data_IF_557193338117
#
_entry.id   IF_557193338117
#
_cell.length_a   1.000
_cell.length_b   1.000
_cell.length_c   1.000
_cell.angle_alpha   90.00
_cell.angle_beta   90.00
_cell.angle_gamma   90.00
#
_symmetry.space_group_name_H-M   'P 1'
#
loop_
_entity.id
_entity.type
_entity.pdbx_description
1 polymer ?
#
# COMPACT_ATOMS: atom_id res chain seq x y z
N UNK A 1 10.14 -18.44 41.01
CA UNK A 1 9.68 -19.09 39.71
C UNK A 1 9.65 -17.44 39.05
N UNK A 2 9.70 -16.41 39.76
CA UNK A 2 10.04 -14.98 38.88
C UNK A 2 11.50 -15.26 37.85
N UNK A 3 12.31 -15.71 38.57
CA UNK A 3 13.96 -15.73 38.21
C UNK A 3 14.31 -16.56 36.95
N UNK A 4 13.39 -17.46 36.94
CA UNK A 4 13.93 -18.58 35.52
C UNK A 4 12.92 -18.28 34.44
N UNK A 5 11.97 -17.67 34.92
CA UNK A 5 11.29 -17.25 33.83
C UNK A 5 11.91 -15.92 32.86
N UNK A 6 12.76 -14.82 33.48
CA UNK A 6 13.75 -13.72 33.55
C UNK A 6 14.43 -14.46 32.66
N UNK A 7 15.41 -15.42 32.92
CA UNK A 7 16.65 -15.76 32.19
C UNK A 7 16.79 -16.38 31.03
N UNK A 8 14.97 -17.24 30.53
CA UNK A 8 14.79 -17.74 29.27
C UNK A 8 14.47 -17.23 28.57
N UNK A 9 13.49 -15.77 28.85
CA UNK A 9 13.75 -14.94 28.28
C UNK A 9 14.63 -14.08 27.94
N UNK A 10 15.58 -13.66 28.55
CA UNK A 10 17.20 -12.92 28.15
C UNK A 10 17.90 -13.89 26.98
N UNK A 11 18.03 -15.14 27.48
CA UNK A 11 18.99 -16.15 26.71
C UNK A 11 18.00 -16.43 25.40
N UNK A 12 16.71 -16.74 25.44
CA UNK A 12 16.07 -16.29 24.03
C UNK A 12 16.37 -15.21 22.99
N UNK A 13 16.71 -14.23 24.00
CA UNK A 13 16.94 -12.49 23.07
C UNK A 13 18.36 -12.54 22.50
N UNK A 14 19.19 -12.82 23.84
CA UNK A 14 20.85 -13.09 22.72
C UNK A 14 20.79 -14.65 21.75
N UNK A 15 19.87 -15.50 21.87
CA UNK A 15 20.37 -16.20 20.87
C UNK A 15 19.89 -15.84 19.41
N UNK A 16 18.69 -15.13 19.75
CA UNK A 16 18.03 -14.40 18.14
C UNK A 16 18.55 -13.03 18.06
N UNK A 17 19.08 -12.53 18.71
CA UNK A 17 20.40 -11.28 18.46
C UNK A 17 21.75 -11.97 17.32
N UNK A 18 22.03 -13.10 18.06
CA UNK A 18 23.26 -13.65 17.66
C UNK A 18 22.86 -14.74 16.16
N UNK A 19 21.58 -14.88 15.89
CA UNK A 19 20.95 -15.81 14.72
C UNK A 19 20.89 -14.79 13.80
N UNK A 20 20.03 -13.12 14.10
CA UNK A 20 19.99 -12.24 13.11
C UNK A 20 21.72 -12.01 12.71
N UNK A 21 22.70 -11.53 13.50
CA UNK A 21 23.83 -11.28 12.97
C UNK A 21 24.52 -12.11 11.98
N UNK A 22 24.13 -13.54 12.07
CA UNK A 22 25.04 -14.65 11.35
C UNK A 22 24.17 -14.79 10.17
N UNK A 23 22.57 -14.29 10.15
CA UNK A 23 21.60 -14.21 8.92
C UNK A 23 21.81 -12.63 8.31
N UNK A 24 22.35 -11.86 8.79
CA UNK A 24 22.05 -10.36 8.25
C UNK A 24 22.70 -10.36 6.89
N UNK A 25 24.05 -10.64 6.37
CA UNK A 25 24.23 -10.50 5.12
C UNK A 25 23.45 -11.31 3.84
N UNK A 26 23.08 -12.14 4.42
CA UNK A 26 22.15 -12.91 3.10
C UNK A 26 20.90 -12.30 3.26
N UNK A 27 20.16 -11.83 4.57
CA UNK A 27 18.65 -11.36 4.34
C UNK A 27 19.29 -9.62 3.34
N UNK A 28 20.64 -9.05 3.85
CA UNK A 28 20.47 -7.74 3.51
C UNK A 28 21.06 -8.12 1.57
N UNK A 29 21.46 -9.00 1.62
CA UNK A 29 21.17 -9.76 -0.14
C UNK A 29 20.35 -10.02 -0.53
N UNK A 30 19.06 -10.44 0.31
CA UNK A 30 17.80 -10.62 -0.32
C UNK A 30 17.65 -9.48 -0.58
N UNK A 31 17.32 -8.32 0.46
CA UNK A 31 16.72 -7.39 0.33
C UNK A 31 17.17 -6.53 -1.06
N UNK A 32 18.26 -6.74 -1.21
CA UNK A 32 19.06 -5.93 -2.56
C UNK A 32 18.35 -6.68 -3.90
N UNK A 33 18.67 -7.47 -3.54
CA UNK A 33 18.28 -8.76 -5.66
C UNK A 33 16.63 -9.03 -5.52
N UNK A 34 15.86 -8.96 -4.27
CA UNK A 34 14.00 -9.13 -4.07
C UNK A 34 13.66 -7.88 -4.02
N UNK A 35 13.87 -7.21 -2.67
CA UNK A 35 12.81 -5.98 -2.47
C UNK A 35 13.24 -4.95 -3.08
N UNK A 36 14.35 -4.81 -3.24
CA UNK A 36 15.16 -2.85 -3.58
C UNK A 36 14.34 -2.93 -5.12
N UNK A 37 13.95 -4.00 -5.78
CA UNK A 37 14.14 -3.36 -7.19
C UNK A 37 12.23 -3.10 -7.26
N UNK A 38 11.45 -3.60 -6.37
CA UNK A 38 9.98 -3.79 -6.24
C UNK A 38 9.98 -2.31 -5.66
N UNK A 39 10.41 -1.63 -4.60
CA UNK A 39 10.32 -0.28 -3.88
C UNK A 39 11.94 0.50 -3.93
N UNK A 40 12.31 1.04 -5.28
CA UNK A 40 12.83 1.47 -5.66
C UNK A 40 13.13 3.03 -4.86
N UNK A 41 12.84 3.37 -3.34
CA UNK A 41 12.70 4.53 -3.17
C UNK A 41 14.19 4.76 -1.93
N UNK A 42 14.07 3.59 -1.57
CA UNK A 42 15.47 2.85 -0.23
C UNK A 42 16.40 2.03 -1.06
N UNK A 43 17.48 2.61 -1.75
CA UNK A 43 18.63 1.94 -2.27
C UNK A 43 19.88 1.97 -1.36
N UNK A 44 20.15 0.13 -1.32
CA UNK A 44 21.55 0.21 -0.41
C UNK A 44 22.89 0.05 -1.84
N UNK A 45 23.74 0.83 -1.49
CA UNK A 45 25.09 0.41 -2.27
C UNK A 45 25.44 -1.30 -2.13
N UNK A 46 25.66 -1.63 -3.20
CA UNK A 46 26.39 -2.99 -2.68
C UNK A 46 27.70 -2.95 -2.62
N UNK A 47 28.41 -1.95 -2.28
CA UNK A 47 29.63 -2.49 -1.12
C UNK A 47 29.32 -1.94 0.09
N UNK A 48 28.42 -1.82 0.31
CA UNK A 48 27.44 -1.34 2.20
C UNK A 48 27.87 -2.65 2.84
N UNK A 49 28.45 -3.52 3.91
CA UNK A 49 27.95 -4.51 4.46
C UNK A 49 27.08 -3.94 5.37
N UNK A 50 26.42 -5.64 5.73
CA UNK A 50 25.28 -5.18 6.77
C UNK A 50 26.02 -4.95 8.22
N UNK A 51 27.26 -5.60 8.52
CA UNK A 51 28.15 -4.74 9.58
C UNK A 51 27.74 -2.88 9.15
N UNK A 52 28.50 -2.37 8.25
CA UNK A 52 28.61 -1.29 7.88
C UNK A 52 27.34 -0.16 8.63
N UNK A 53 26.20 -0.88 7.89
CA UNK A 53 24.73 -0.64 8.06
C UNK A 53 24.09 -0.76 9.22
N UNK A 54 24.51 -2.09 10.13
CA UNK A 54 24.09 -1.50 11.63
C UNK A 54 24.86 -0.63 12.25
N UNK A 55 25.78 -0.11 12.14
CA UNK A 55 26.94 0.57 12.84
C UNK A 55 26.38 2.12 11.91
N UNK A 56 26.15 2.48 10.90
CA UNK A 56 25.90 3.44 10.53
C UNK A 56 24.07 4.10 10.54
N UNK A 57 23.48 3.09 10.28
CA UNK A 57 21.79 3.17 10.51
C UNK A 57 21.29 2.19 10.72
N UNK A 58 21.28 1.70 12.06
CA UNK A 58 20.42 0.66 13.22
C UNK A 58 19.46 1.03 12.85
N UNK A 59 18.60 1.91 12.52
CA UNK A 59 17.13 1.35 12.28
C UNK A 59 16.56 1.42 11.07
N UNK A 60 17.45 1.63 9.84
CA UNK A 60 17.08 1.13 8.71
C UNK A 60 17.57 -0.48 8.33
N UNK A 61 19.14 -0.68 9.20
CA UNK A 61 19.26 -2.31 8.80
C UNK A 61 18.10 -3.06 9.81
N UNK A 62 17.67 -2.84 11.04
CA UNK A 62 16.96 -3.46 11.71
C UNK A 62 15.28 -3.64 10.99
N UNK A 63 14.69 -2.66 10.10
CA UNK A 63 14.02 -2.48 9.18
C UNK A 63 13.83 -3.31 7.64
N UNK A 64 14.90 -3.39 7.37
CA UNK A 64 15.42 -4.26 6.40
C UNK A 64 15.48 -5.35 6.56
N UNK A 65 16.14 -6.06 7.77
CA UNK A 65 16.22 -7.32 8.67
C UNK A 65 14.72 -8.15 8.70
N UNK A 66 13.39 -7.29 9.17
CA UNK A 66 12.28 -7.50 9.28
C UNK A 66 11.58 -7.67 7.98
N UNK A 67 11.64 -6.69 6.91
CA UNK A 67 11.42 -7.08 5.80
C UNK A 67 11.91 -8.25 4.97
N UNK A 68 12.85 -8.43 5.48
CA UNK A 68 13.65 -10.12 4.61
C UNK A 68 13.07 -10.99 5.39
N UNK A 69 12.91 -11.26 6.66
CA UNK A 69 12.48 -12.32 7.29
C UNK A 69 11.29 -12.70 7.01
N UNK A 70 10.29 -12.49 6.23
CA UNK A 70 9.19 -13.12 6.22
C UNK A 70 9.03 -14.58 5.90
N UNK A 71 10.21 -15.15 6.16
CA UNK A 71 10.14 -17.06 5.77
C UNK A 71 10.13 -17.55 7.32
N UNK A 72 10.65 -16.88 8.49
CA UNK A 72 10.48 -16.95 10.02
C UNK A 72 9.62 -16.00 10.62
N UNK A 73 8.07 -15.94 10.96
CA UNK A 73 7.29 -15.15 11.38
C UNK A 73 7.73 -14.89 12.80
N UNK A 74 8.46 -16.01 13.82
CA UNK A 74 8.40 -15.63 15.28
C UNK A 74 9.57 -14.36 15.31
N UNK A 75 10.83 -14.76 14.39
CA UNK A 75 12.07 -13.31 14.03
C UNK A 75 11.59 -12.20 13.91
N UNK A 76 10.36 -12.68 12.17
CA UNK A 76 9.79 -11.07 11.68
C UNK A 76 8.93 -10.79 13.06
N UNK A 77 7.66 -11.15 14.07
CA UNK A 77 7.37 -10.66 14.77
C UNK A 77 8.00 -9.69 16.21
N UNK A 78 9.29 -10.40 16.22
CA UNK A 78 10.57 -10.19 17.11
C UNK A 78 10.82 -8.83 16.72
N UNK A 79 11.31 -8.66 15.57
CA UNK A 79 12.15 -7.59 15.21
C UNK A 79 11.01 -6.21 14.86
N UNK A 80 9.83 -6.77 14.31
CA UNK A 80 8.58 -5.36 14.50
C UNK A 80 8.25 -5.03 15.86
N UNK A 81 8.36 -5.51 16.76
CA UNK A 81 8.18 -5.51 17.85
C UNK A 81 9.27 -4.22 18.51
N UNK A 82 10.78 -4.33 18.40
CA UNK A 82 11.60 -3.62 18.49
C UNK A 82 11.64 -2.53 17.47
N UNK A 83 11.30 -2.66 16.32
CA UNK A 83 10.82 -1.58 15.41
C UNK A 83 10.28 -0.73 16.10
N UNK A 84 8.75 -0.84 16.61
CA UNK A 84 7.98 -0.23 16.60
C UNK A 84 8.42 0.32 18.38
N UNK A 85 8.90 -0.41 19.32
CA UNK A 85 9.68 0.42 20.28
C UNK A 85 10.79 1.56 20.33
N UNK A 86 11.46 1.38 19.11
CA UNK A 86 12.49 2.11 18.53
C UNK A 86 12.34 3.49 18.18
N UNK A 87 10.74 3.44 17.15
CA UNK A 87 10.44 4.30 16.66
C UNK A 87 9.60 5.38 17.87
N UNK A 88 9.12 4.54 18.89
CA UNK A 88 8.30 5.62 19.87
C UNK A 88 9.24 6.64 20.86
N UNK A 89 10.63 5.40 21.34
CA UNK A 89 11.79 6.06 21.94
C UNK A 89 12.61 7.25 20.35
N UNK A 90 13.05 6.83 19.70
CA UNK A 90 13.89 7.74 18.72
C UNK A 90 12.74 9.05 18.60
N UNK A 91 11.32 8.66 17.79
CA UNK A 91 10.89 9.87 17.39
C UNK A 91 9.96 11.00 18.27
N UNK A 92 9.72 9.58 19.25
CA UNK A 92 9.14 10.21 20.44
C UNK A 92 9.39 10.86 21.17
N UNK A 93 10.44 9.86 22.23
CA UNK A 93 11.12 10.35 23.49
C UNK A 93 12.17 11.31 23.15
N UNK A 94 12.89 10.83 22.17
CA UNK A 94 14.42 11.10 21.74
C UNK A 94 14.33 12.58 20.63
N UNK A 95 13.10 12.63 20.23
CA UNK A 95 12.62 14.06 18.81
C UNK A 95 14.17 13.69 18.45
N UNK A 96 14.15 12.64 17.94
CA UNK A 96 15.60 12.36 16.70
C UNK A 96 14.95 12.74 15.59
N UNK A 97 15.66 13.16 14.77
CA UNK A 97 15.49 13.47 13.16
C UNK A 97 16.26 13.16 11.86
N UNK A 98 16.52 11.93 11.64
CA UNK A 98 17.35 11.51 10.69
C UNK A 98 17.16 10.84 9.47
N UNK A 99 17.94 10.95 8.66
CA UNK A 99 17.70 10.02 6.98
C UNK A 99 17.21 8.32 7.31
N UNK A 100 17.86 7.81 8.66
CA UNK A 100 18.03 6.26 8.78
C UNK A 100 16.66 6.29 9.40
N UNK A 101 16.09 7.27 10.10
CA UNK A 101 14.71 7.20 10.36
C UNK A 101 13.76 7.21 9.86
N UNK A 102 13.78 7.99 8.75
CA UNK A 102 13.01 7.97 7.22
C UNK A 102 13.01 7.01 6.87
N UNK A 103 14.67 6.69 6.35
CA UNK A 103 14.37 5.08 5.05
C UNK A 103 13.62 4.05 5.92
N UNK A 104 14.30 3.71 7.06
CA UNK A 104 14.12 2.90 8.03
C UNK A 104 12.57 2.62 7.67
N UNK A 105 11.76 3.87 8.11
CA UNK A 105 10.08 3.88 8.21
C UNK A 105 9.88 3.78 6.74
N UNK A 106 10.09 3.86 5.48
CA UNK A 106 9.57 3.17 4.34
C UNK A 106 9.91 2.10 3.91
N UNK A 107 11.08 1.25 4.48
CA UNK A 107 11.03 0.21 4.63
C UNK A 107 10.17 -0.54 5.17
N UNK A 108 9.77 -0.25 6.32
CA UNK A 108 8.86 -1.38 7.10
C UNK A 108 7.33 -0.97 6.66
N UNK A 109 7.39 0.53 6.37
CA UNK A 109 5.78 0.37 5.74
C UNK A 109 5.69 0.26 4.48
N UNK A 110 6.72 -0.46 3.55
CA UNK A 110 6.49 -0.66 2.12
C UNK A 110 6.45 -1.96 2.49
N UNK A 111 6.69 -2.90 3.74
CA UNK A 111 6.25 -4.45 3.78
C UNK A 111 5.49 -5.06 4.96
N UNK A 112 4.06 -3.49 5.01
CA UNK A 112 3.15 -3.49 6.65
C UNK A 112 2.64 -4.94 6.67
N UNK A 113 1.73 -5.55 5.13
CA UNK A 113 0.81 -6.42 5.15
C UNK A 113 1.47 -7.74 6.08
N UNK A 114 2.93 -7.92 5.99
CA UNK A 114 3.55 -9.16 6.64
C UNK A 114 2.38 -9.12 8.50
N UNK A 115 2.28 -7.98 8.81
CA UNK A 115 1.99 -7.94 10.48
C UNK A 115 0.49 -8.11 9.91
N UNK A 116 0.03 -9.03 9.35
CA UNK A 116 -1.41 -9.50 9.30
C UNK A 116 -2.41 -9.58 10.17
N UNK A 117 -1.62 -9.46 11.72
CA UNK A 117 -2.75 -9.52 12.66
C UNK A 117 -3.30 -8.26 13.51
N UNK A 118 -2.24 -7.32 13.10
CA UNK A 118 -2.74 -6.06 13.44
C UNK A 118 -3.53 -5.15 12.44
N UNK A 119 -4.67 -4.40 12.95
CA UNK A 119 -5.54 -3.55 11.96
C UNK A 119 -4.67 -2.28 11.81
N UNK A 120 -4.55 -2.35 10.17
CA UNK A 120 -3.99 -1.44 9.42
C UNK A 120 -4.46 0.36 9.89
N UNK A 121 -4.53 0.83 10.97
CA UNK A 121 -4.26 2.05 12.00
C UNK A 121 -3.15 2.55 11.88
N UNK A 122 -1.96 1.21 12.47
CA UNK A 122 -0.37 1.31 12.56
C UNK A 122 -0.15 2.47 11.35
N UNK A 123 -0.24 1.73 10.42
CA UNK A 123 0.30 1.78 9.42
C UNK A 123 0.07 3.49 9.01
N UNK A 124 -1.49 4.02 8.73
CA UNK A 124 -1.63 5.30 8.54
C UNK A 124 -1.21 6.23 9.69
N UNK A 125 -0.49 6.22 10.65
CA UNK A 125 0.35 6.96 11.72
C UNK A 125 1.55 6.98 11.42
N UNK A 126 2.23 5.42 10.89
CA UNK A 126 3.46 5.31 10.66
C UNK A 126 3.81 6.64 9.21
N UNK A 127 3.20 6.48 8.21
CA UNK A 127 3.37 7.38 7.07
C UNK A 127 2.90 8.66 7.37
N UNK A 128 2.31 9.13 8.17
CA UNK A 128 2.36 10.72 9.56
C UNK A 128 3.32 11.05 10.02
N UNK A 129 3.83 10.31 10.77
CA UNK A 129 5.87 10.56 11.16
C UNK A 129 6.59 10.45 9.98
N UNK A 130 6.65 9.21 8.91
CA UNK A 130 7.66 9.75 7.75
C UNK A 130 6.74 11.39 7.04
N UNK A 131 5.97 11.83 6.86
CA UNK A 131 5.70 13.28 6.06
C UNK A 131 6.09 14.44 7.08
N UNK A 132 6.01 13.94 8.77
CA UNK A 132 6.62 14.80 9.50
C UNK A 132 8.18 15.07 9.24
N UNK A 133 8.78 14.45 9.62
CA UNK A 133 10.66 13.68 8.78
C UNK A 133 10.87 14.38 7.72
N UNK A 134 10.02 13.85 6.79
CA UNK A 134 10.23 15.12 5.18
C UNK A 134 10.14 16.24 5.49
N UNK A 135 9.40 16.66 6.40
CA UNK A 135 9.01 18.28 6.67
C UNK A 135 10.53 18.88 7.67
N UNK A 136 10.86 18.19 8.76
CA UNK A 136 11.75 18.47 9.30
C UNK A 136 13.13 18.34 8.89
N UNK A 137 13.60 17.03 7.89
CA UNK A 137 14.88 17.55 7.14
C UNK A 137 14.83 17.86 6.29
N UNK A 138 13.75 19.14 6.18
CA UNK A 138 13.61 20.02 4.91
C UNK A 138 13.48 19.37 3.82
N UNK A 139 13.15 18.40 3.53
CA UNK A 139 13.70 17.61 2.39
C UNK A 139 12.24 18.12 1.01
N UNK A 140 11.51 19.00 1.42
CA UNK A 140 10.51 19.62 0.46
C UNK A 140 10.48 20.75 0.23
N UNK A 141 10.64 21.45 -0.54
CA UNK A 141 11.36 22.86 -1.14
C UNK A 141 9.72 23.34 -1.41
N UNK A 142 9.42 25.18 -0.50
CA UNK A 142 8.47 25.66 -0.73
C UNK A 142 7.19 26.01 -0.24
N UNK A 143 7.55 25.02 1.17
CA UNK A 143 6.62 25.04 2.21
C UNK A 143 6.81 26.27 2.96
N UNK A 144 5.89 26.68 4.17
CA UNK A 144 6.46 27.47 5.30
C UNK A 144 6.89 26.32 5.92
N UNK A 145 8.42 26.17 5.66
CA UNK A 145 9.42 25.45 6.28
C UNK A 145 9.51 26.89 7.86
N UNK A 146 9.30 26.28 8.80
CA UNK A 146 9.58 27.10 9.87
C UNK A 146 11.01 27.62 10.60
N UNK A 147 11.70 27.85 9.27
CA UNK A 147 13.08 28.12 9.29
C UNK A 147 13.85 29.40 10.01
N UNK A 148 13.08 29.22 10.63
CA UNK A 148 13.80 30.29 12.04
C UNK A 148 13.02 29.67 13.34
N UNK A 149 12.80 28.64 14.07
CA UNK A 149 13.01 28.12 15.14
C UNK A 149 14.01 27.32 15.86
N UNK A 150 14.26 26.19 14.61
CA UNK A 150 14.58 25.20 15.23
C UNK A 150 16.38 24.70 15.39
N UNK A 151 16.41 25.65 14.34
CA UNK A 151 18.19 25.31 14.33
C UNK A 151 19.23 25.77 15.20
N UNK A 152 18.74 26.39 16.14
CA UNK A 152 19.64 26.06 17.51
C UNK A 152 19.02 25.63 18.44
N UNK A 153 18.77 24.47 18.25
CA UNK A 153 18.82 23.38 19.30
C UNK A 153 19.03 21.59 18.82
N UNK A 154 20.33 21.17 18.72
CA UNK A 154 21.58 19.81 18.89
C UNK A 154 21.41 18.89 17.94
N UNK A 155 21.17 19.55 16.31
CA UNK A 155 21.88 18.61 15.65
C UNK A 155 23.22 18.35 15.61
N UNK A 156 23.87 17.68 15.95
CA UNK A 156 25.55 17.16 16.07
C UNK A 156 25.47 16.53 14.86
N UNK A 157 26.87 17.17 14.26
CA UNK A 157 27.41 16.62 13.09
C UNK A 157 26.57 15.46 11.83
N UNK A 158 25.58 16.28 11.61
CA UNK A 158 25.44 15.96 9.60
C UNK A 158 24.88 16.93 9.05
N UNK A 159 24.90 16.02 7.52
CA UNK A 159 24.39 17.19 6.59
C UNK A 159 23.97 18.11 6.42
N UNK A 160 23.87 18.97 6.03
CA UNK A 160 22.94 20.37 5.77
C UNK A 160 21.89 20.30 5.58
N UNK A 161 20.44 20.84 5.79
CA UNK A 161 19.02 20.49 4.92
C UNK A 161 19.29 20.60 3.60
N UNK A 162 19.97 21.85 3.10
CA UNK A 162 19.81 21.94 2.04
C UNK A 162 21.08 21.03 0.94
N UNK A 163 21.95 20.03 1.47
CA UNK A 163 23.04 18.89 0.98
C UNK A 163 21.88 18.05 1.17
N UNK A 164 20.90 17.78 1.91
CA UNK A 164 19.98 16.35 1.83
C UNK A 164 18.90 16.70 0.79
N UNK A 165 18.74 17.72 0.38
CA UNK A 165 17.49 18.31 -1.17
C UNK A 165 18.30 18.30 -1.64
N UNK A 166 19.79 18.21 -2.26
CA UNK A 166 19.90 18.22 -2.73
C UNK A 166 20.78 16.90 -3.28
N UNK A 167 20.48 16.02 -2.33
CA UNK A 167 21.26 14.32 -2.49
C UNK A 167 20.61 13.67 -3.31
N UNK A 168 20.58 13.01 -3.61
CA UNK A 168 19.31 11.83 -4.85
C UNK A 168 19.02 10.81 -4.05
N UNK A 169 19.52 10.03 -2.38
CA UNK A 169 19.24 9.77 -1.30
C UNK A 169 17.92 10.60 -0.83
N UNK A 170 17.95 11.81 -0.39
CA UNK A 170 16.74 12.74 0.30
C UNK A 170 15.87 13.03 -0.37
N UNK A 171 16.15 12.83 -2.22
CA UNK A 171 15.02 13.23 -3.56
C UNK A 171 14.34 11.79 -3.74
N UNK A 172 15.19 10.35 -3.43
CA UNK A 172 14.13 8.99 -3.82
C UNK A 172 13.43 8.51 -2.21
N UNK A 173 13.94 9.30 -1.25
CA UNK A 173 13.46 9.73 -0.01
C UNK A 173 12.26 9.68 -0.06
N UNK A 174 12.13 11.25 -0.14
CA UNK A 174 11.04 12.15 -0.33
C UNK A 174 10.00 11.63 -0.96
N UNK A 175 10.68 11.19 -2.68
CA UNK A 175 9.33 10.51 -3.64
C UNK A 175 8.77 9.22 -2.93
N UNK A 176 9.49 8.42 -2.76
CA UNK A 176 8.50 7.22 -1.53
C UNK A 176 7.81 7.70 -0.68
N UNK A 177 8.03 8.80 -0.08
CA UNK A 177 6.93 9.13 1.20
C UNK A 177 5.52 9.57 0.05
N UNK A 178 5.87 10.86 -0.67
CA UNK A 178 4.79 11.26 -1.83
C UNK A 178 4.16 10.16 -2.30
N UNK A 179 4.83 8.34 -2.66
CA UNK A 179 4.19 7.69 -3.59
C UNK A 179 3.33 7.05 -2.26
N UNK A 180 3.30 6.65 -1.11
CA UNK A 180 3.19 6.12 -0.27
C UNK A 180 2.04 6.59 0.40
N UNK A 181 1.84 8.38 -0.03
CA UNK A 181 0.67 8.61 0.82
C UNK A 181 -0.02 9.09 -0.40
N UNK A 182 0.28 8.98 -1.75
CA UNK A 182 -1.22 8.86 -2.69
C UNK A 182 -1.27 7.49 -2.82
N UNK A 183 -0.81 6.34 -2.96
CA UNK A 183 -1.35 5.14 -2.47
C UNK A 183 -2.18 5.16 -1.76
N UNK A 184 -2.07 5.47 -0.22
CA UNK A 184 -2.22 5.04 0.79
C UNK A 184 -4.19 6.09 0.89
N UNK A 185 -3.87 7.51 0.22
CA UNK A 185 -4.77 8.26 -0.14
C UNK A 185 -6.19 7.89 -0.64
N UNK A 186 -6.29 7.23 -1.40
CA UNK A 186 -7.47 6.01 -1.97
C UNK A 186 -7.92 5.77 -0.50
N UNK A 187 -7.70 5.33 0.46
CA UNK A 187 -8.60 4.26 1.71
C UNK A 187 -8.50 5.31 2.56
N UNK A 188 -7.73 6.64 2.55
CA UNK A 188 -7.88 7.89 3.86
C UNK A 188 -7.68 8.63 3.12
N UNK A 189 -8.14 9.78 2.78
CA UNK A 189 -8.16 11.20 2.24
C UNK A 189 -6.95 12.04 3.10
N UNK A 190 -7.01 11.67 3.77
CA UNK A 190 -5.79 12.80 5.18
C UNK A 190 -4.84 12.53 4.60
N UNK A 191 -4.05 11.06 4.20
CA UNK A 191 -3.04 11.08 3.78
C UNK A 191 -2.60 12.11 2.64
N UNK A 192 -2.96 12.44 1.84
CA UNK A 192 -3.26 12.53 0.22
C UNK A 192 -2.36 14.24 0.06
N UNK A 193 -1.06 13.89 -0.32
CA UNK A 193 -0.15 15.35 -0.85
C UNK A 193 -0.38 15.41 -1.79
N UNK A 194 -0.04 16.74 -2.11
CA UNK A 194 -0.75 17.72 -3.40
C UNK A 194 1.13 17.58 -4.34
N UNK A 195 0.67 17.32 -5.61
CA UNK A 195 1.65 17.20 -6.33
C UNK A 195 2.06 18.51 -6.72
N UNK A 196 3.36 18.84 -6.48
CA UNK A 196 4.00 19.80 -6.18
C UNK A 196 5.56 19.79 -8.19
N UNK A 197 5.94 21.14 -8.06
CA UNK A 197 6.80 21.25 -9.26
C UNK A 197 8.14 20.82 -8.63
N UNK A 198 8.18 20.94 -7.03
CA UNK A 198 8.99 19.89 -6.38
C UNK A 198 9.35 18.81 -6.87
N UNK A 199 8.10 17.50 -7.05
CA UNK A 199 8.15 16.51 -7.21
C UNK A 199 8.65 16.07 -8.48
N UNK A 200 7.89 16.85 -9.26
CA UNK A 200 8.43 17.35 -11.06
C UNK A 200 10.05 17.33 -11.07
N UNK A 201 10.55 18.07 -10.40
CA UNK A 201 11.81 18.43 -10.05
C UNK A 201 13.10 17.40 -9.62
N UNK A 202 12.50 16.87 -8.73
CA UNK A 202 13.01 15.51 -8.30
C UNK A 202 13.13 14.18 -9.17
N UNK A 203 12.00 14.36 -9.69
CA UNK A 203 11.93 12.92 -10.75
C UNK A 203 13.14 13.26 -11.71
N UNK A 204 13.25 14.51 -12.25
CA UNK A 204 13.70 15.05 -13.59
C UNK A 204 15.09 14.61 -13.25
N UNK A 205 15.82 16.00 -12.17
CA UNK A 205 17.23 15.70 -11.65
C UNK A 205 17.47 13.72 -11.30
N UNK A 206 16.93 12.93 -11.15
CA UNK A 206 17.01 11.77 -10.53
C UNK A 206 16.80 11.23 -12.16
N UNK A 207 16.05 11.16 -13.23
CA UNK A 207 16.26 11.09 -14.42
C UNK A 207 17.47 11.03 -14.96
N UNK A 208 17.97 12.34 -15.14
CA UNK A 208 19.30 13.36 -15.63
C UNK A 208 20.40 12.85 -15.09
N UNK A 209 20.23 12.43 -14.01
CA UNK A 209 21.79 11.91 -13.40
C UNK A 209 21.18 10.87 -12.45
N UNK A 210 21.40 9.52 -12.70
CA UNK A 210 20.60 8.34 -12.13
C UNK A 210 21.68 7.76 -11.41
N UNK A 211 21.64 7.36 -10.56
CA UNK A 211 23.02 6.53 -9.50
C UNK A 211 23.21 5.61 -10.05
N UNK A 212 21.25 4.91 -9.92
CA UNK A 212 21.54 3.28 -9.93
C UNK A 212 20.32 3.57 -11.08
N UNK A 213 19.77 2.33 -12.06
CA UNK A 213 18.86 1.86 -12.73
C UNK A 213 17.23 2.44 -12.23
N UNK A 214 17.52 1.96 -11.36
CA UNK A 214 15.84 2.47 -11.45
C UNK A 214 15.33 3.82 -10.94
N UNK A 215 16.65 4.85 -10.93
CA UNK A 215 16.20 6.05 -11.03
C UNK A 215 15.60 6.67 -11.81
N UNK A 216 15.58 5.87 -13.36
CA UNK A 216 15.05 6.40 -14.35
C UNK A 216 13.50 6.38 -14.21
N UNK A 217 12.99 4.96 -13.50
CA UNK A 217 11.57 4.56 -13.51
C UNK A 217 11.03 5.16 -12.33
N UNK A 218 11.45 5.88 -11.34
CA UNK A 218 10.99 6.50 -10.40
C UNK A 218 9.41 7.65 -11.04
N UNK A 219 10.34 8.49 -11.98
CA UNK A 219 8.66 9.11 -12.57
C UNK A 219 7.29 8.06 -13.18
N UNK A 220 7.71 7.18 -13.14
CA UNK A 220 6.24 6.52 -13.86
C UNK A 220 5.75 6.02 -12.49
N UNK A 221 6.30 5.89 -11.43
CA UNK A 221 5.43 5.44 -10.36
C UNK A 221 5.00 6.75 -9.66
N UNK A 222 5.38 8.01 -9.76
CA UNK A 222 4.73 8.92 -9.45
C UNK A 222 3.89 9.45 -10.32
N UNK A 223 4.59 9.67 -11.59
CA UNK A 223 2.63 9.49 -12.69
C UNK A 223 1.47 8.54 -12.98
N UNK A 224 2.17 7.34 -12.39
CA UNK A 224 0.52 6.53 -11.78
C UNK A 224 0.04 7.19 -11.28
N UNK A 225 0.39 7.93 -10.23
CA UNK A 225 -0.55 8.62 -9.03
C UNK A 225 -1.02 9.84 -9.36
N UNK A 226 -0.49 10.62 -9.96
CA UNK A 226 -0.76 12.35 -10.28
C UNK A 226 -2.45 12.02 -11.20
N UNK A 227 -2.97 12.60 -10.76
CA UNK A 227 -4.45 12.68 -11.43
C UNK A 227 -4.91 13.97 -12.38
N UNK A 228 -3.42 14.12 -13.24
CA UNK A 228 -3.34 15.21 -14.41
C UNK A 228 -4.09 13.98 -15.42
N UNK A 229 -4.65 12.59 -15.14
CA UNK A 229 -5.45 12.20 -16.72
C UNK A 229 -6.44 12.76 -16.38
N UNK A 230 -7.87 12.83 -17.74
CA UNK A 230 -8.85 13.03 -17.72
C UNK A 230 -8.95 11.45 -18.11
N UNK A 231 -10.29 11.00 -18.11
CA UNK A 231 -11.51 9.81 -18.11
C UNK A 231 -11.21 9.98 -19.95
N UNK A 232 -10.79 10.60 -20.62
CA UNK A 232 -10.93 10.60 -22.01
C UNK A 232 -9.17 9.88 -22.60
N UNK A 233 -8.77 10.24 -21.73
CA UNK A 233 -7.00 9.89 -22.35
C UNK A 233 -6.61 8.22 -21.52
N UNK A 234 -7.62 7.46 -20.77
CA UNK A 234 -7.61 6.21 -19.93
C UNK A 234 -8.28 4.66 -21.53
N UNK A 235 -7.35 4.72 -22.59
CA UNK A 235 -7.93 3.43 -23.35
C UNK A 235 -6.96 2.21 -22.73
N UNK A 236 -7.15 1.08 -22.75
CA UNK A 236 -6.73 0.31 -21.96
C UNK A 236 -5.42 -0.07 -22.99
N UNK A 237 -4.51 0.72 -21.97
CA UNK A 237 -2.94 0.19 -22.16
C UNK A 237 -2.62 -1.27 -22.28
N UNK A 238 -2.34 -2.13 -23.72
CA UNK A 238 -1.75 -3.34 -23.56
C UNK A 238 -0.49 -3.09 -23.45
N UNK A 239 -0.05 -3.50 -22.45
CA UNK A 239 1.15 -3.28 -21.55
C UNK A 239 2.13 -4.98 -21.77
N UNK A 240 2.29 -4.83 -23.22
CA UNK A 240 3.01 -6.36 -23.31
C UNK A 240 4.23 -6.12 -22.19
N UNK A 241 4.35 -7.51 -21.78
CA UNK A 241 5.31 -7.80 -20.89
C UNK A 241 6.67 -7.41 -21.05
N UNK A 242 7.84 -6.82 -21.11
CA UNK A 242 9.05 -7.02 -21.87
C UNK A 242 9.24 -8.16 -21.86
N UNK A 243 9.86 -8.27 -23.27
CA UNK A 243 10.11 -9.57 -23.98
C UNK A 243 11.27 -9.34 -24.41
N UNK A 244 12.09 -8.86 -23.46
CA UNK A 244 14.00 -8.95 -23.72
C UNK A 244 15.02 -9.07 -22.72
N UNK A 245 16.12 -9.48 -23.32
CA UNK A 245 17.28 -10.25 -21.89
C UNK A 245 17.82 -9.29 -21.18
N UNK A 246 18.19 -7.72 -21.88
CA UNK A 246 19.02 -6.98 -21.16
C UNK A 246 18.98 -5.45 -20.28
N UNK A 247 17.97 -5.60 -19.44
CA UNK A 247 18.14 -4.39 -18.88
C UNK A 247 18.02 -5.19 -17.39
N UNK A 248 18.51 -4.31 -16.36
CA UNK A 248 18.56 -4.74 -15.39
C UNK A 248 17.03 -4.39 -14.28
N UNK A 249 16.06 -3.94 -15.30
CA UNK A 249 14.60 -3.87 -14.64
C UNK A 249 13.43 -5.13 -15.16
N UNK A 250 14.31 -6.15 -15.63
CA UNK A 250 13.17 -7.59 -16.14
C UNK A 250 12.35 -7.62 -15.08
N UNK A 251 12.82 -7.88 -13.90
CA UNK A 251 11.50 -8.42 -12.43
C UNK A 251 10.94 -7.30 -11.31
N UNK A 252 10.70 -6.32 -12.07
CA UNK A 252 9.81 -5.22 -11.14
C UNK A 252 8.75 -5.70 -11.91
N UNK A 253 8.25 -6.08 -11.16
CA UNK A 253 6.86 -6.84 -11.00
C UNK A 253 5.78 -5.59 -10.47
N UNK A 254 6.08 -5.07 -9.37
CA UNK A 254 5.72 -3.86 -8.86
C UNK A 254 5.48 -2.85 -9.88
N UNK A 255 6.69 -2.03 -10.77
CA UNK A 255 6.38 -1.49 -11.87
C UNK A 255 5.14 -1.59 -13.08
N UNK A 256 5.58 -2.89 -12.64
CA UNK A 256 4.36 -3.96 -14.25
C UNK A 256 3.29 -3.75 -13.64
N UNK A 257 2.80 -3.96 -12.59
CA UNK A 257 1.14 -3.99 -11.39
C UNK A 257 1.51 -2.44 -11.46
N UNK A 258 1.80 -1.58 -11.24
CA UNK A 258 1.60 0.12 -10.75
C UNK A 258 0.94 0.75 -12.92
N UNK A 259 1.55 -0.12 -13.60
CA UNK A 259 1.28 0.48 -14.96
C UNK A 259 -0.47 -0.05 -15.33
N UNK A 260 -0.46 -1.39 -14.67
CA UNK A 260 -1.92 -1.94 -15.30
C UNK A 260 -2.68 -1.23 -14.49
N UNK A 261 -2.09 -1.15 -13.01
CA UNK A 261 -3.76 -0.53 -12.15
C UNK A 261 -3.91 0.92 -12.22
N UNK A 262 -3.36 1.68 -13.35
CA UNK A 262 -3.61 3.31 -13.70
C UNK A 262 -5.16 2.94 -14.07
N UNK A 263 -5.66 2.59 -15.23
CA UNK A 263 -6.73 2.97 -15.29
C UNK A 263 -7.77 2.19 -14.48
N UNK A 264 -7.62 1.52 -13.61
CA UNK A 264 -8.70 1.08 -12.58
C UNK A 264 -8.62 2.27 -11.31
N UNK A 265 -7.37 2.33 -10.58
CA UNK A 265 -7.25 3.55 -9.69
C UNK A 265 -8.19 5.19 -10.84
N UNK A 266 -7.90 5.40 -11.72
CA UNK A 266 -8.67 7.04 -12.41
C UNK A 266 -9.86 6.73 -12.29
N UNK A 267 -10.33 5.20 -12.99
CA UNK A 267 -11.60 4.78 -13.37
C UNK A 267 -12.57 4.46 -11.84
N UNK A 268 -11.95 4.43 -11.03
CA UNK A 268 -12.29 3.78 -10.07
C UNK A 268 -12.96 5.09 -8.91
N UNK A 269 -12.36 6.10 -9.28
CA UNK A 269 -12.61 7.42 -8.06
C UNK A 269 -14.28 7.98 -9.09
N UNK A 270 -14.11 7.90 -10.24
CA UNK A 270 -16.09 8.12 -10.51
C UNK A 270 -16.71 7.74 -10.21
N UNK A 271 -16.76 6.52 -9.28
CA UNK A 271 -17.56 5.61 -8.77
C UNK A 271 -18.28 6.22 -7.18
N UNK A 272 -17.37 7.73 -7.07
CA UNK A 272 -17.91 8.35 -6.21
C UNK A 272 -19.10 9.53 -6.63
N UNK A 273 -19.15 9.93 -8.02
CA UNK A 273 -20.26 10.51 -8.83
C UNK A 273 -21.13 10.08 -8.69
N UNK A 274 -22.46 11.05 -8.63
CA UNK A 274 -23.71 10.49 -7.88
C UNK A 274 -24.39 9.61 -9.10
N UNK A 275 -24.03 10.11 -10.37
CA UNK A 275 -24.38 9.64 -11.72
C UNK A 275 -23.56 8.96 -12.78
N UNK A 276 -22.38 8.12 -12.45
CA UNK A 276 -20.92 7.69 -13.80
C UNK A 276 -21.64 7.09 -15.24
N UNK A 277 -20.97 7.41 -15.63
CA UNK A 277 -21.48 7.17 -17.31
C UNK A 277 -21.62 5.82 -17.17
N UNK A 278 -21.98 5.22 -18.32
CA UNK A 278 -22.35 3.74 -18.54
C UNK A 278 -20.89 3.14 -19.10
N UNK A 279 -20.47 4.13 -19.98
CA UNK A 279 -19.14 3.85 -20.77
C UNK A 279 -18.09 3.66 -19.92
N UNK A 280 -18.04 5.43 -18.76
CA UNK A 280 -17.03 4.31 -17.96
C UNK A 280 -16.78 3.69 -17.30
N UNK A 281 -17.89 3.49 -16.78
CA UNK A 281 -18.37 1.85 -16.10
C UNK A 281 -17.78 0.64 -16.63
N UNK A 282 -18.48 0.69 -17.94
CA UNK A 282 -17.57 -0.63 -18.91
C UNK A 282 -16.28 -0.90 -19.12
N UNK A 283 -15.87 0.52 -18.92
CA UNK A 283 -14.26 0.77 -19.07
C UNK A 283 -13.70 0.43 -18.32
N UNK A 284 -13.91 0.52 -16.79
CA UNK A 284 -14.07 0.30 -15.48
C UNK A 284 -13.48 -1.23 -15.18
N UNK A 285 -15.18 -2.08 -15.53
CA UNK A 285 -15.16 -3.23 -15.90
C UNK A 285 -13.47 -3.92 -16.03
N UNK A 286 -13.90 -3.70 -17.77
CA UNK A 286 -13.29 -4.37 -17.73
C UNK A 286 -11.46 -4.09 -18.19
N UNK A 287 -10.83 -2.66 -17.51
CA UNK A 287 -9.88 -2.61 -16.84
C UNK A 287 -9.47 -3.36 -15.84
N UNK A 288 -10.17 -3.27 -14.70
CA UNK A 288 -10.27 -3.96 -13.24
C UNK A 288 -10.21 -6.11 -13.68
N UNK A 289 -11.37 -6.53 -14.51
CA UNK A 289 -10.88 -7.59 -14.56
C UNK A 289 -9.13 -8.20 -15.48
N UNK A 290 -8.91 -6.66 -16.73
CA UNK A 290 -7.65 -7.19 -17.31
C UNK A 290 -6.44 -7.37 -16.10
N UNK A 291 -6.35 -6.25 -15.36
CA UNK A 291 -5.81 -6.35 -13.82
C UNK A 291 -5.89 -7.35 -12.79
N UNK A 292 -6.86 -7.81 -12.76
CA UNK A 292 -7.03 -9.23 -11.28
C UNK A 292 -6.49 -10.47 -12.18
N UNK A 293 -6.93 -10.41 -13.63
CA UNK A 293 -6.55 -11.62 -14.25
C UNK A 293 -4.76 -11.75 -14.44
N UNK A 294 -4.37 -10.65 -14.44
CA UNK A 294 -2.58 -10.63 -14.33
C UNK A 294 -1.71 -10.87 -13.19
N UNK A 295 -2.32 -11.10 -11.94
CA UNK A 295 -2.24 -11.34 -10.71
C UNK A 295 -1.78 -12.92 -11.00
N UNK A 296 -2.77 -13.71 -11.11
CA UNK A 296 -2.00 -15.40 -11.19
C UNK A 296 -1.27 -15.46 -12.01
N UNK A 297 -0.66 -14.79 -12.73
CA UNK A 297 0.55 -15.00 -13.76
C UNK A 297 1.99 -14.25 -13.21
N UNK A 298 2.15 -13.82 -12.36
CA UNK A 298 3.44 -13.60 -11.25
C UNK A 298 4.35 -15.08 -10.82
N UNK A 299 4.94 -15.25 -11.27
CA UNK A 299 5.69 -16.60 -10.43
C UNK A 299 5.23 -16.17 -8.46
N UNK A 300 5.38 -17.44 -8.17
CA UNK A 300 4.59 -16.81 -6.70
C UNK A 300 6.17 -17.11 -5.84
N UNK A 301 7.36 -17.34 -5.85
CA UNK A 301 8.17 -17.05 -5.77
C UNK A 301 8.45 -15.50 -5.37
N UNK A 302 7.73 -14.64 -6.64
CA UNK A 302 7.98 -13.50 -6.89
C UNK A 302 6.85 -12.61 -6.01
N UNK A 303 5.72 -13.45 -6.19
CA UNK A 303 4.43 -12.78 -5.32
C UNK A 303 4.60 -12.46 -4.13
N UNK A 304 5.24 -13.16 -3.09
CA UNK A 304 5.47 -12.82 -1.44
C UNK A 304 6.07 -11.97 -1.66
N UNK A 305 7.21 -11.53 -2.01
CA UNK A 305 7.95 -10.52 -1.81
C UNK A 305 7.19 -8.95 -2.49
N UNK A 306 6.21 -8.74 -3.26
CA UNK A 306 5.67 -7.68 -3.70
C UNK A 306 5.38 -6.96 -2.53
N UNK A 307 5.38 -5.39 -2.64
CA UNK A 307 5.70 -4.45 -1.57
C UNK A 307 4.21 -4.24 -1.17
N UNK A 308 3.34 -3.37 -0.33
CA UNK A 308 2.03 -3.34 0.14
C UNK A 308 1.46 -2.92 -0.87
N UNK A 309 1.93 -1.99 -2.00
CA UNK A 309 1.11 -0.91 -2.98
C UNK A 309 0.51 -1.88 -4.09
N UNK A 310 0.91 -3.14 -3.83
CA UNK A 310 0.82 -4.52 -5.08
C UNK A 310 -1.17 -4.94 -4.66
N UNK A 311 -0.72 -4.88 -3.23
CA UNK A 311 -1.46 -5.84 -2.61
C UNK A 311 -2.99 -4.53 -2.08
N UNK A 312 -2.87 -3.75 -1.97
CA UNK A 312 -3.61 -2.00 -2.06
C UNK A 312 -4.18 -2.08 -3.34
N UNK A 313 -3.95 -2.49 -4.38
CA UNK A 313 -4.51 -2.27 -6.03
C UNK A 313 -5.11 -3.85 -6.04
N UNK A 314 -5.20 -4.89 -5.77
CA UNK A 314 -5.98 -5.81 -6.28
C UNK A 314 -7.16 -6.00 -4.58
N UNK A 315 -7.21 -5.16 -3.25
CA UNK A 315 -8.13 -4.62 -2.89
C UNK A 315 -9.13 -3.44 -3.68
N UNK A 316 -8.43 -2.70 -3.71
CA UNK A 316 -8.94 -1.34 -4.69
C UNK A 316 -9.73 -1.65 -6.20
N UNK A 317 -9.18 -2.46 -6.70
CA UNK A 317 -9.60 -3.37 -7.78
C UNK A 317 -11.06 -4.12 -7.56
N UNK A 318 -10.90 -5.09 -6.36
CA UNK A 318 -11.65 -5.87 -5.52
C UNK A 318 -13.47 -4.82 -5.90
N UNK A 319 -12.63 -4.15 -4.24
CA UNK A 319 -13.81 -2.84 -4.34
C UNK A 319 -14.68 -1.97 -4.85
N UNK A 320 -13.56 -2.24 -6.26
CA UNK A 320 -14.06 -1.02 -7.39
C UNK A 320 -15.09 -2.20 -8.28
N UNK A 321 -15.42 -3.04 -8.52
CA UNK A 321 -16.05 -4.19 -8.93
C UNK A 321 -17.45 -4.73 -8.41
N UNK A 322 -17.02 -4.72 -7.17
CA UNK A 322 -18.09 -4.84 -6.09
C UNK A 322 -18.85 -3.65 -6.12
N UNK A 323 -18.65 -2.65 -5.96
CA UNK A 323 -19.54 -1.03 -5.89
C UNK A 323 -20.19 -0.85 -7.39
N UNK A 324 -19.60 -1.31 -8.50
CA UNK A 324 -20.28 -1.30 -9.60
C UNK A 324 -21.51 -1.91 -9.54
N UNK A 325 -21.13 -2.83 -9.23
CA UNK A 325 -21.91 -4.00 -9.42
C UNK A 325 -23.04 -3.64 -8.72
N UNK A 326 -23.10 -3.17 -7.37
CA UNK A 326 -24.06 -2.55 -6.38
C UNK A 326 -24.97 -1.26 -7.29
N UNK A 327 -24.05 -0.18 -7.55
CA UNK A 327 -24.54 0.76 -8.56
C UNK A 327 -25.29 0.32 -9.97
N UNK A 328 -24.99 -0.98 -10.87
CA UNK A 328 -25.35 -1.18 -11.71
C UNK A 328 -26.83 -1.25 -11.19
N UNK A 329 -27.84 -0.54 -12.69
CA UNK A 329 -29.23 -1.10 -12.94
C UNK A 329 -28.95 -2.78 -13.40
N UNK A 330 -30.50 -3.43 -13.05
CA UNK A 330 -30.23 -4.55 -13.10
C UNK A 330 -30.60 -5.54 -14.69
N UNK A 331 -31.09 -4.66 -15.54
CA UNK A 331 -31.13 -5.28 -16.80
C UNK A 331 -29.43 -5.12 -17.57
N UNK A 332 -29.14 -4.29 -17.05
CA UNK A 332 -27.58 -3.76 -17.37
C UNK A 332 -26.52 -4.44 -17.01
N UNK A 333 -26.66 -5.16 -15.56
CA UNK A 333 -25.33 -5.65 -15.28
C UNK A 333 -25.90 -7.24 -15.43
N UNK A 334 -27.26 -7.40 -15.88
CA UNK A 334 -27.81 -9.12 -16.65
C UNK A 334 -27.01 -9.22 -18.02
N UNK A 335 -27.00 -8.02 -18.69
CA UNK A 335 -26.80 -7.64 -20.12
C UNK A 335 -25.62 -8.24 -20.10
N UNK A 336 -24.29 -7.65 -19.37
CA UNK A 336 -23.15 -7.83 -18.72
C UNK A 336 -22.53 -9.71 -18.59
N UNK A 337 -23.26 -9.75 -18.04
CA UNK A 337 -23.39 -10.95 -16.77
C UNK A 337 -22.43 -10.70 -15.80
N UNK A 338 -22.37 -9.22 -15.17
CA UNK A 338 -21.30 -8.62 -14.57
C UNK A 338 -21.07 -9.11 -12.92
N UNK A 339 -22.01 -9.97 -12.09
CA UNK A 339 -22.57 -10.39 -11.33
C UNK A 339 -21.93 -11.82 -11.09
N UNK A 340 -21.96 -12.55 -12.13
CA UNK A 340 -20.88 -14.03 -12.73
C UNK A 340 -19.08 -13.51 -12.48
N UNK A 341 -19.32 -12.27 -13.47
CA UNK A 341 -18.12 -11.85 -13.56
C UNK A 341 -16.88 -11.10 -12.38
N UNK A 342 -17.51 -10.77 -11.27
CA UNK A 342 -17.39 -10.09 -10.27
C UNK A 342 -16.90 -11.53 -9.05
N UNK A 343 -17.86 -12.53 -9.45
CA UNK A 343 -17.86 -13.74 -8.44
C UNK A 343 -16.48 -14.11 -9.23
N UNK A 344 -16.24 -14.79 -10.33
CA UNK A 344 -15.38 -15.42 -11.43
C UNK A 344 -13.81 -14.43 -10.44
N UNK A 345 -13.89 -13.14 -10.71
CA UNK A 345 -12.49 -12.84 -10.39
C UNK A 345 -12.12 -12.31 -9.34
N UNK A 346 -13.10 -12.15 -8.00
CA UNK A 346 -13.03 -12.90 -6.49
C UNK A 346 -12.52 -14.09 -6.26
N UNK A 347 -13.14 -14.85 -6.75
CA UNK A 347 -12.67 -16.52 -6.69
C UNK A 347 -10.88 -16.75 -7.25
N UNK A 348 -10.78 -15.60 -8.40
CA UNK A 348 -9.28 -16.20 -8.61
C UNK A 348 -8.12 -15.62 -8.23
N UNK A 349 -8.42 -14.64 -6.81
CA UNK A 349 -8.09 -13.97 -6.27
C UNK A 349 -7.96 -15.13 -5.04
N UNK A 350 -8.62 -15.43 -4.78
CA UNK A 350 -8.89 -16.20 -3.56
C UNK A 350 -8.38 -17.56 -3.85
N UNK A 351 -8.17 -18.34 -5.02
CA UNK A 351 -7.41 -19.67 -5.16
C UNK A 351 -5.67 -19.11 -5.35
N UNK A 352 -5.58 -17.93 -5.47
CA UNK A 352 -4.42 -17.64 -5.58
C UNK A 352 -3.46 -17.24 -4.45
N UNK A 353 -4.20 -16.88 -3.51
CA UNK A 353 -4.00 -16.95 -2.12
C UNK A 353 -4.02 -18.12 -1.10
N UNK A 354 -4.88 -18.60 -1.70
CA UNK A 354 -4.64 -20.13 -0.94
C UNK A 354 -3.25 -20.69 -1.60
N UNK A 355 -2.77 -20.33 -2.53
CA UNK A 355 -1.78 -21.00 -3.44
C UNK A 355 -0.43 -20.48 -3.03
N UNK A 356 -0.87 -19.31 -2.33
CA UNK A 356 0.65 -18.26 -1.80
C UNK A 356 0.54 -18.83 -0.10
N UNK A 357 -0.47 -18.94 0.40
CA UNK A 357 -0.09 -19.19 2.08
C UNK A 357 0.52 -20.64 2.40
N UNK A 358 0.83 -20.33 3.62
CA UNK A 358 1.92 -20.82 4.45
C UNK A 358 0.85 -21.96 5.85
N UNK A 359 -0.12 -20.81 5.84
CA UNK A 359 -0.73 -21.34 7.12
C UNK A 359 -1.01 -19.47 7.97
N UNK A 360 -1.24 -19.23 9.15
CA UNK A 360 -1.64 -18.38 9.85
C UNK A 360 -0.78 -16.97 9.42
N UNK A 361 -1.18 -16.46 7.70
CA UNK A 361 -0.13 -15.03 7.60
C UNK A 361 -0.90 -14.15 6.56
N UNK A 362 -0.60 -13.74 6.22
CA UNK A 362 -1.35 -12.31 5.24
C UNK A 362 -1.93 -12.65 4.17
N UNK A 363 -1.86 -13.86 3.63
CA UNK A 363 -2.59 -14.33 2.17
C UNK A 363 -4.18 -15.47 2.89
N UNK A 364 -3.87 -16.13 4.05
CA UNK A 364 -5.26 -17.08 4.48
C UNK A 364 -6.08 -15.61 5.28
N UNK A 365 -5.80 -14.76 5.78
CA UNK A 365 -6.47 -13.64 6.20
C UNK A 365 -6.64 -12.96 5.05
N UNK A 366 -6.33 -12.92 4.25
CA UNK A 366 -6.97 -11.97 2.82
C UNK A 366 -7.57 -12.31 1.96
N UNK A 367 -7.39 -14.15 2.21
CA UNK A 367 -8.49 -14.96 1.66
C UNK A 367 -9.78 -15.30 2.01
N UNK A 368 -9.96 -15.17 3.59
CA UNK A 368 -10.86 -15.11 4.51
C UNK A 368 -11.27 -14.06 4.36
N UNK A 369 -11.06 -12.87 4.28
CA UNK A 369 -11.80 -11.31 3.84
C UNK A 369 -12.76 -11.10 2.80
N UNK A 370 -12.10 -11.86 1.82
CA UNK A 370 -12.45 -12.19 0.42
C UNK A 370 -13.59 -12.56 0.21
N UNK A 371 -13.70 -13.87 0.83
CA UNK A 371 -14.44 -14.59 1.17
C UNK A 371 -15.88 -14.14 1.85
N UNK A 372 -15.86 -13.29 2.72
CA UNK A 372 -16.63 -12.84 3.30
C UNK A 372 -17.39 -11.98 2.44
N UNK A 373 -16.18 -10.90 2.14
CA UNK A 373 -17.17 -10.03 0.99
C UNK A 373 -17.72 -10.22 0.33
N UNK A 374 -17.36 -11.97 -0.74
CA UNK A 374 -18.37 -12.31 -2.00
C UNK A 374 -19.93 -12.95 -1.18
N UNK A 375 -19.34 -13.03 0.57
CA UNK A 375 -20.75 -14.18 0.43
C UNK A 375 -21.89 -12.99 0.88
N UNK A 376 -21.02 -11.99 1.69
CA UNK A 376 -22.30 -10.48 1.68
C UNK A 376 -22.86 -10.13 0.36
N UNK A 377 -22.21 -9.74 -0.58
CA UNK A 377 -22.28 -9.39 -2.32
C UNK A 377 -23.31 -10.17 -2.43
N UNK A 378 -23.29 -11.64 -2.55
CA UNK A 378 -24.24 -12.69 -2.56
C UNK A 378 -25.74 -12.56 -1.90
N UNK A 379 -25.99 -11.87 -0.98
CA UNK A 379 -26.92 -11.61 -0.15
C UNK A 379 -27.73 -10.38 -0.51
N UNK A 380 -26.98 -9.11 -0.76
CA UNK A 380 -27.43 -8.24 -1.35
C UNK A 380 -28.07 -8.62 -2.57
N UNK A 381 -27.52 -9.44 -3.80
CA UNK A 381 -27.72 -9.48 -5.05
C UNK A 381 -29.27 -10.29 -4.74
N UNK A 382 -29.25 -11.34 -3.94
CA UNK A 382 -30.39 -11.96 -3.48
C UNK A 382 -31.64 -11.34 -3.24
N UNK A 383 -31.53 -10.44 -2.10
CA UNK A 383 -32.79 -9.50 -1.86
C UNK A 383 -32.92 -8.33 -3.15
N UNK A 384 -31.89 -7.97 -3.60
CA UNK A 384 -32.35 -7.26 -4.72
C UNK A 384 -33.78 -8.10 -6.14
N UNK A 385 -33.21 -9.20 -5.64
CA UNK A 385 -34.19 -9.69 -6.90
C UNK A 385 -35.37 -10.46 -6.31
N UNK A 386 -35.38 -10.84 -4.64
CA UNK A 386 -36.56 -10.93 -4.00
C UNK A 386 -37.62 -10.13 -3.99
N UNK A 387 -37.07 -8.26 -3.64
CA UNK A 387 -37.43 -6.94 -3.80
C UNK A 387 -38.34 -6.58 -5.37
N UNK A 388 -37.28 -6.98 -6.54
CA UNK A 388 -38.04 -7.09 -7.96
C UNK A 388 -38.95 -8.02 -8.24
N UNK A 389 -39.25 -8.93 -7.98
CA UNK A 389 -39.76 -10.28 -7.39
C UNK A 389 -41.36 -9.63 -6.81
N UNK A 390 -41.49 -9.11 -5.87
CA UNK A 390 -42.50 -8.36 -5.18
C UNK A 390 -42.87 -7.27 -5.71
N UNK A 391 -41.93 -6.41 -6.27
CA UNK A 391 -42.80 -5.31 -6.69
C UNK A 391 -43.77 -5.46 -7.89
N UNK A 392 -43.64 -6.58 -8.38
CA UNK A 392 -44.02 -7.41 -9.91
C UNK A 392 -45.22 -7.92 -9.13
N UNK A 393 -45.41 -8.54 -7.47
CA UNK A 393 -46.39 -9.78 -7.47
C UNK A 393 -47.44 -8.85 -6.74
N UNK A 394 -47.30 -7.45 -5.98
CA UNK A 394 -48.53 -6.80 -4.99
C UNK A 394 -48.66 -5.03 -5.23
N UNK A 395 -49.59 -4.43 -5.96
CA UNK A 395 -50.85 -4.20 -5.43
C UNK A 395 -51.30 -5.06 -4.16
N UNK A 396 -50.79 -4.75 -2.88
CA UNK A 396 -51.94 -4.82 -1.63
C UNK A 396 -50.59 -5.88 -0.29
N UNK A 397 -50.71 -4.99 0.65
CA UNK A 397 -50.47 -4.76 2.15
C UNK A 397 -49.26 -5.60 3.24
N UNK A 398 -48.53 -4.24 3.33
CA UNK A 398 -48.21 -4.50 4.89
C UNK A 398 -48.18 -5.89 5.42
N UNK A 399 -47.19 -6.29 5.91
CA UNK A 399 -46.01 -5.90 6.86
C UNK A 399 -45.34 -6.79 7.34
N UNK A 400 -44.25 -6.41 7.73
CA UNK A 400 -43.34 -6.74 9.25
C UNK A 400 -42.34 -7.68 9.12
N UNK A 401 -41.38 -7.86 9.06
CA UNK A 401 -40.32 -8.96 9.87
C UNK A 401 -39.03 -8.08 10.45
N UNK A 402 -39.24 -8.24 11.96
CA UNK A 402 -38.56 -7.56 12.73
C UNK A 402 -36.62 -7.97 12.48
N UNK A 403 -36.24 -7.03 13.18
CA UNK A 403 -34.23 -7.30 13.09
C UNK A 403 -34.94 -7.50 14.63
N UNK A 404 -33.79 -8.87 15.24
CA UNK A 404 -32.78 -8.98 16.20
C UNK A 404 -31.60 -10.15 15.80
N UNK A 405 -30.80 -9.78 15.97
CA UNK A 405 -29.06 -9.75 16.61
C UNK A 405 -28.04 -9.45 15.65
N UNK A 406 -27.87 -8.22 15.63
CA UNK A 406 -26.31 -8.13 14.79
C UNK A 406 -26.04 -8.42 16.57
N UNK A 407 -25.18 -9.44 16.62
CA UNK A 407 -23.72 -9.46 17.18
C UNK A 407 -22.57 -8.64 16.25
N UNK A 408 -21.94 -8.24 17.14
CA UNK A 408 -20.83 -7.38 17.05
C UNK A 408 -19.30 -7.99 15.84
N UNK A 409 -19.66 -8.18 15.14
CA UNK A 409 -18.54 -9.13 14.68
C UNK A 409 -17.91 -8.29 13.03
N UNK A 410 -16.64 -8.35 13.48
CA UNK A 410 -16.24 -7.45 12.22
C UNK A 410 -15.93 -7.93 11.32
N UNK A 411 -16.63 -7.86 10.02
CA UNK A 411 -15.98 -7.79 9.16
C UNK A 411 -17.01 -8.10 7.68
N UNK A 412 -18.30 -8.03 8.07
CA UNK A 412 -19.51 -7.56 6.75
C UNK A 412 -19.51 -5.47 6.92
N UNK A 413 -19.24 -5.44 8.33
CA UNK A 413 -19.41 -4.30 8.27
C UNK A 413 -18.96 -3.38 8.24
N UNK A 414 -16.98 -3.72 8.17
CA UNK A 414 -16.29 -3.03 7.30
C UNK A 414 -16.53 -2.92 5.81
N UNK A 415 -16.67 -4.17 5.13
CA UNK A 415 -17.26 -3.91 3.62
C UNK A 415 -18.05 -3.06 3.43
N UNK A 416 -18.98 -3.02 4.31
CA UNK A 416 -20.76 -1.84 4.44
C UNK A 416 -19.57 -0.30 4.37
N UNK A 417 -19.34 -0.19 5.26
CA UNK A 417 -18.44 0.93 5.73
C UNK A 417 -17.70 1.49 4.97
N UNK A 418 -17.37 0.45 4.47
CA UNK A 418 -16.11 0.97 2.96
C UNK A 418 -16.57 1.30 1.90
N UNK A 419 -17.98 0.84 1.62
CA UNK A 419 -18.73 0.58 0.44
C UNK A 419 -19.53 1.96 0.46
N UNK A 420 -20.43 1.99 1.75
CA UNK A 420 -21.17 2.92 1.87
C UNK A 420 -20.80 4.13 2.23
N UNK A 421 -19.94 4.16 3.31
CA UNK A 421 -19.24 5.03 4.10
C UNK A 421 -18.69 6.26 3.27
N UNK A 422 -19.06 7.52 3.65
CA UNK A 422 -17.86 9.04 2.86
C UNK A 422 -16.54 8.41 3.06
N UNK A 423 -15.63 7.37 2.71
CA UNK A 423 -14.49 7.51 2.73
C UNK A 423 -13.61 7.76 1.49
N UNK A 424 -14.91 8.07 0.78
CA UNK A 424 -14.69 8.89 -0.55
C UNK A 424 -15.14 10.16 -1.33
N UNK A 425 -14.94 10.91 -0.16
CA UNK A 425 -15.23 12.45 -0.43
C UNK A 425 -13.95 13.37 0.20
N UNK A 426 -13.79 14.22 -1.08
CA UNK A 426 -12.85 15.34 -1.09
C UNK A 426 -13.62 16.43 0.51
N UNK A 427 -13.54 16.65 1.53
CA UNK A 427 -13.58 16.97 2.80
C UNK A 427 -12.93 18.79 2.20
N UNK A 428 -13.76 19.01 1.14
CA UNK A 428 -13.69 20.21 0.82
C UNK A 428 -14.70 20.88 -0.63
N UNK A 429 -15.73 21.02 -0.19
CA UNK A 429 -16.78 21.95 -0.43
C UNK A 429 -16.43 23.18 -0.36
N UNK A 430 -15.97 23.90 -1.36
CA UNK A 430 -16.05 25.27 -0.90
C UNK A 430 -17.55 25.65 -0.60
N UNK A 431 -17.55 26.65 0.15
CA UNK A 431 -18.78 27.27 0.87
C UNK A 431 -19.73 27.95 -0.71
N UNK A 432 -20.66 27.07 -0.21
CA UNK A 432 -22.03 28.27 -1.06
C UNK A 432 -22.36 28.94 0.29
N UNK A 433 -21.42 29.97 -0.02
CA UNK A 433 -21.96 31.58 1.01
C UNK A 433 -23.00 31.68 -0.12
N UNK A 434 -24.21 31.98 0.51
CA UNK A 434 -25.52 32.65 0.38
C UNK A 434 -25.72 33.50 1.58
#
# INVERSE_FOLDING_TARGET
>A
MYLYQTDFVYTRLTDLQTDLLTQAGPLLEKFRSVKMPQFPFVVIPSTTTAWTLQNQSPFLFLAIMAASTEDNPVLQKTLDQQLKQRIGLNIIMNNERSMDLLLGLLVHIAWDHYRWETVHTEMFLLLQLAMTLVADLGLQTGGLTMKSISISAGCKAGRTSDELVASAEGKRAFLGVFYLCSLLSLFRPQLHMKHTDWIDHCCASLSENPEYPTDRILRTYIDSQSLKYTPEDTLPLEIQHPNHPHDALIDNWTHFFELKSRPVLLLGQLLERPSPSKIHLSTLIASTETFLVSFPTIPADRAVHLPLSFHTYVWYALLSLSKTLLLADAEWARSLGLEARVYDCAGAVMMRYEKLSSGEDFWSNSHRTIGKMVTWLKGQMTQRREAASQEIGHHGVDSATGFDDLGVDWDADLWQQTIEGSWFFPMFSPGRDS
#
